data_IF_186256691423
#
_entry.id   IF_186256691423
#
_cell.length_a   1.000
_cell.length_b   1.000
_cell.length_c   1.000
_cell.angle_alpha   90.00
_cell.angle_beta   90.00
_cell.angle_gamma   90.00
#
_symmetry.space_group_name_H-M   'P 1'
#
loop_
_entity.id
_entity.type
_entity.pdbx_description
1 polymer ?
#
# COMPACT_ATOMS: atom_id res chain seq x y z
N UNK A 1 -32.07 -13.25 57.10
CA UNK A 1 -32.62 -12.75 55.90
C UNK A 1 -31.15 -13.22 54.92
N UNK A 2 -31.17 -14.30 54.18
CA UNK A 2 -29.85 -14.20 53.23
C UNK A 2 -30.68 -13.87 51.46
N UNK A 3 -29.56 -12.89 51.21
CA UNK A 3 -29.43 -12.60 49.75
C UNK A 3 -28.88 -13.37 49.04
N UNK A 4 -29.60 -13.35 47.77
CA UNK A 4 -29.18 -14.42 46.41
C UNK A 4 -29.48 -13.26 45.40
N UNK A 5 -28.10 -12.63 44.76
CA UNK A 5 -28.17 -11.80 43.68
C UNK A 5 -27.83 -13.24 42.69
N UNK A 6 -29.01 -13.11 41.42
CA UNK A 6 -28.51 -13.77 40.26
C UNK A 6 -28.11 -13.24 39.78
N UNK A 7 -26.69 -13.46 39.24
CA UNK A 7 -26.10 -12.66 38.39
C UNK A 7 -26.25 -13.21 36.88
N UNK A 8 -27.24 -13.02 36.11
CA UNK A 8 -27.34 -13.59 34.57
C UNK A 8 -26.45 -12.91 33.98
N UNK A 9 -25.47 -13.83 33.70
CA UNK A 9 -24.17 -13.19 32.64
C UNK A 9 -24.84 -13.51 31.14
N UNK A 10 -24.94 -12.36 31.18
CA UNK A 10 -25.56 -12.10 29.26
C UNK A 10 -24.35 -12.58 28.44
N UNK A 11 -23.64 -13.67 27.67
CA UNK A 11 -22.88 -13.25 26.95
C UNK A 11 -23.20 -13.26 25.74
N UNK A 12 -22.85 -11.74 25.16
CA UNK A 12 -22.63 -11.08 24.16
C UNK A 12 -22.12 -11.88 23.07
N UNK A 13 -22.33 -12.58 21.77
CA UNK A 13 -21.59 -13.49 20.90
C UNK A 13 -21.44 -12.56 19.82
N UNK A 14 -19.90 -11.37 19.71
CA UNK A 14 -19.70 -10.62 18.90
C UNK A 14 -18.91 -11.22 18.11
N UNK A 15 -20.11 -11.31 16.77
CA UNK A 15 -19.42 -11.71 15.35
C UNK A 15 -18.36 -10.88 15.07
N UNK A 16 -17.55 -11.33 14.70
CA UNK A 16 -15.98 -10.66 14.02
C UNK A 16 -16.30 -11.16 12.76
N UNK A 17 -17.13 -9.75 12.20
CA UNK A 17 -17.37 -8.87 10.92
C UNK A 17 -15.75 -9.13 10.55
N UNK A 18 -15.12 -9.88 9.70
CA UNK A 18 -14.41 -9.55 8.73
C UNK A 18 -14.34 -8.94 7.69
N UNK A 19 -13.91 -7.72 7.93
CA UNK A 19 -13.95 -7.16 7.11
C UNK A 19 -13.22 -6.82 6.05
N UNK A 20 -13.99 -7.29 5.07
CA UNK A 20 -12.84 -7.46 3.61
C UNK A 20 -13.02 -6.46 2.88
N UNK A 21 -11.43 -6.05 2.66
CA UNK A 21 -11.32 -4.85 1.76
C UNK A 21 -11.25 -5.13 0.62
N UNK A 22 -11.43 -4.74 -0.24
CA UNK A 22 -11.92 -4.67 -1.59
C UNK A 22 -11.11 -3.44 -2.53
N UNK A 23 -9.61 -4.12 -2.94
CA UNK A 23 -8.96 -3.09 -4.16
C UNK A 23 -9.72 -3.12 -5.33
N UNK A 24 -10.38 -1.69 -5.57
CA UNK A 24 -11.26 -1.70 -6.85
C UNK A 24 -9.74 -1.06 -7.98
N UNK A 25 -10.37 -1.08 -9.38
CA UNK A 25 -9.38 -0.78 -9.88
C UNK A 25 -10.67 -0.05 -10.94
N UNK A 26 -10.49 1.27 -10.98
CA UNK A 26 -11.45 2.09 -11.83
C UNK A 26 -10.70 1.82 -13.73
N UNK A 27 -12.21 1.89 -14.08
CA UNK A 27 -11.61 2.67 -15.97
C UNK A 27 -10.67 3.21 -16.27
N UNK A 28 -10.27 4.13 -15.32
CA UNK A 28 -9.47 5.32 -15.32
C UNK A 28 -8.32 4.53 -15.06
N UNK A 29 -8.19 3.28 -14.59
CA UNK A 29 -6.96 2.71 -13.72
C UNK A 29 -6.46 3.37 -12.61
N UNK A 30 -7.15 4.32 -11.93
CA UNK A 30 -7.21 4.58 -10.20
C UNK A 30 -6.99 3.06 -9.61
N UNK A 31 -6.43 2.87 -8.77
CA UNK A 31 -6.86 1.81 -7.64
C UNK A 31 -7.61 2.51 -5.95
N UNK A 32 -9.05 2.39 -6.02
CA UNK A 32 -9.38 2.37 -4.43
C UNK A 32 -9.66 1.41 -3.55
N UNK A 33 -9.40 1.23 -2.42
CA UNK A 33 -9.85 0.66 -1.31
C UNK A 33 -11.10 1.38 -0.78
N UNK A 34 -11.41 -0.09 -0.82
CA UNK A 34 -12.92 0.29 -0.50
C UNK A 34 -13.66 -1.11 0.60
N UNK A 35 -14.30 -0.75 1.99
CA UNK A 35 -15.34 -2.05 2.85
C UNK A 35 -16.29 -2.98 1.83
N UNK A 36 -16.77 -2.40 0.71
CA UNK A 36 -17.70 -2.87 0.14
C UNK A 36 -17.47 -3.28 -1.26
N UNK A 37 -17.29 -4.30 -1.80
CA UNK A 37 -17.28 -4.91 -2.57
C UNK A 37 -17.45 -3.89 -4.03
N UNK A 38 -16.27 -4.45 -5.26
CA UNK A 38 -16.06 -3.22 -5.66
C UNK A 38 -17.13 -3.01 -7.01
N UNK A 39 -17.25 -1.95 -7.56
CA UNK A 39 -18.70 -1.70 -8.06
C UNK A 39 -18.47 -2.59 -9.70
N UNK A 40 -19.37 -3.00 -10.69
CA UNK A 40 -19.38 -4.23 -11.73
C UNK A 40 -18.45 -3.22 -12.68
N UNK A 41 -18.43 -2.16 -12.34
CA UNK A 41 -17.46 -1.45 -13.21
C UNK A 41 -15.71 -1.32 -13.08
N UNK A 42 -15.85 -1.79 -12.40
CA UNK A 42 -14.26 -1.56 -11.38
C UNK A 42 -13.83 -3.41 -11.56
N UNK A 43 -12.38 -3.48 -11.98
CA UNK A 43 -11.76 -4.98 -11.79
C UNK A 43 -11.85 -5.11 -10.54
N UNK A 44 -11.83 -6.09 -9.70
CA UNK A 44 -12.41 -6.52 -8.34
C UNK A 44 -11.11 -7.77 -8.03
N UNK A 45 -10.67 -7.16 -6.88
CA UNK A 45 -9.31 -8.22 -6.25
C UNK A 45 -9.86 -8.04 -4.48
N UNK A 46 -9.48 -9.37 -3.99
CA UNK A 46 -10.13 -9.41 -2.84
C UNK A 46 -8.73 -9.58 -2.38
N UNK A 47 -8.38 -8.56 -0.97
CA UNK A 47 -7.39 -9.04 -0.14
C UNK A 47 -7.67 -9.70 0.95
N UNK A 48 -7.08 -10.95 1.04
CA UNK A 48 -7.65 -11.55 2.26
C UNK A 48 -6.51 -11.09 3.17
N UNK A 49 -6.71 -10.47 3.87
CA UNK A 49 -6.23 -10.38 5.34
C UNK A 49 -6.06 -11.96 6.44
N UNK A 50 -5.37 -12.76 6.03
CA UNK A 50 -4.99 -13.78 6.82
C UNK A 50 -3.98 -13.25 7.53
N UNK A 51 -4.77 -12.90 8.81
CA UNK A 51 -4.11 -13.02 10.20
C UNK A 51 -3.46 -14.37 10.65
N UNK A 52 -1.82 -14.02 10.37
CA UNK A 52 -0.89 -15.32 11.08
C UNK A 52 0.54 -14.45 11.22
N UNK A 53 0.20 -13.29 12.36
CA UNK A 53 1.61 -12.79 12.59
C UNK A 53 2.64 -14.08 13.05
N UNK A 54 3.45 -14.01 12.18
CA UNK A 54 4.47 -15.06 13.20
C UNK A 54 5.39 -14.00 13.11
N UNK A 55 4.85 -13.38 14.57
CA UNK A 55 6.24 -12.56 15.10
C UNK A 55 7.66 -13.78 15.40
N UNK A 56 8.49 -13.31 14.88
CA UNK A 56 9.85 -13.57 15.02
C UNK A 56 10.75 -13.07 13.97
N UNK A 57 11.73 -11.82 14.16
CA UNK A 57 12.29 -10.67 13.53
C UNK A 57 12.73 -10.03 14.46
N UNK A 58 13.31 -10.13 15.38
CA UNK A 58 13.99 -9.26 16.49
C UNK A 58 15.28 -8.44 14.98
N UNK A 59 15.05 -7.21 14.59
CA UNK A 59 15.88 -6.30 14.06
C UNK A 59 15.26 -5.15 14.66
N UNK A 60 16.62 -4.99 16.18
CA UNK A 60 16.99 -3.91 16.67
C UNK A 60 17.57 -3.02 15.36
N UNK A 61 16.88 -1.76 14.69
CA UNK A 61 17.68 -0.91 14.10
C UNK A 61 17.41 0.08 15.18
N UNK A 62 17.89 0.34 16.24
CA UNK A 62 18.29 1.17 16.74
C UNK A 62 19.83 2.13 15.99
N UNK A 63 19.10 3.40 15.42
CA UNK A 63 20.44 4.20 14.98
C UNK A 63 19.90 5.02 13.79
N UNK A 64 19.93 6.30 14.59
CA UNK A 64 19.85 7.98 13.92
C UNK A 64 19.17 8.19 13.05
N UNK A 65 17.86 8.63 14.00
CA UNK A 65 17.05 9.79 13.52
C UNK A 65 17.86 11.24 13.18
N UNK A 66 18.98 11.26 12.43
CA UNK A 66 19.32 12.05 11.66
C UNK A 66 18.44 12.25 10.33
N UNK A 67 17.30 13.41 10.83
CA UNK A 67 16.77 14.13 9.37
C UNK A 67 17.77 15.03 8.88
N UNK A 68 18.32 14.37 7.93
CA UNK A 68 18.65 14.26 6.85
C UNK A 68 17.60 14.89 5.49
N UNK A 69 17.05 16.34 5.63
CA UNK A 69 16.29 16.92 4.61
C UNK A 69 17.54 17.06 3.46
N UNK A 70 17.72 15.96 3.28
CA UNK A 70 18.27 15.89 2.01
C UNK A 70 16.62 16.05 0.96
N UNK A 71 16.90 17.38 0.22
CA UNK A 71 16.10 17.34 -0.78
C UNK A 71 15.65 16.17 -1.59
N UNK A 72 14.32 15.66 -1.59
CA UNK A 72 14.01 14.40 -2.48
C UNK A 72 14.84 14.82 -3.69
N UNK A 73 15.00 14.55 -4.20
CA UNK A 73 15.64 15.21 -5.62
C UNK A 73 14.80 14.27 -6.62
N UNK A 74 14.33 14.76 -7.88
CA UNK A 74 13.23 13.88 -8.53
C UNK A 74 14.26 13.28 -9.50
N UNK A 75 15.58 13.64 -9.46
CA UNK A 75 16.65 12.26 -10.36
C UNK A 75 16.80 11.35 -9.72
N UNK A 76 16.73 11.39 -8.20
CA UNK A 76 16.95 9.72 -7.53
C UNK A 76 15.67 8.78 -7.51
N UNK A 77 14.52 9.60 -7.87
CA UNK A 77 13.27 8.35 -8.34
C UNK A 77 13.79 7.82 -9.56
N UNK A 78 14.42 8.81 -10.75
CA UNK A 78 14.70 8.06 -11.92
C UNK A 78 15.29 6.01 -12.09
N UNK A 79 14.75 5.84 -12.77
CA UNK A 79 14.69 4.01 -13.24
C UNK A 79 13.30 3.25 -12.57
N UNK A 80 14.02 1.79 -12.40
CA UNK A 80 12.65 0.68 -12.47
C UNK A 80 12.91 0.83 -10.81
N UNK A 81 11.55 0.28 -9.91
CA UNK A 81 10.96 0.20 -9.06
C UNK A 81 10.12 -0.87 -8.86
N UNK A 82 10.50 -1.81 -7.93
CA UNK A 82 9.86 -2.90 -7.93
C UNK A 82 9.18 -2.81 -6.60
N UNK A 83 7.76 -2.43 -6.71
CA UNK A 83 6.29 -2.67 -5.63
C UNK A 83 6.03 -3.74 -4.80
N UNK A 84 6.53 -4.57 -4.23
CA UNK A 84 6.91 -6.00 -3.85
C UNK A 84 5.94 -6.20 -2.56
N UNK A 85 5.32 -5.29 -1.85
CA UNK A 85 4.45 -5.54 -0.94
C UNK A 85 3.33 -3.96 -0.63
N UNK A 86 1.96 -3.95 -0.48
CA UNK A 86 1.50 -3.35 0.03
C UNK A 86 0.74 -3.95 1.76
N UNK A 87 0.80 -2.54 2.86
CA UNK A 87 -0.29 -2.79 3.76
C UNK A 87 -0.71 -1.56 4.28
N UNK A 88 -1.90 -1.49 4.94
CA UNK A 88 -2.76 -0.88 5.92
C UNK A 88 -2.13 0.18 6.56
N UNK A 89 -0.84 -0.36 7.51
CA UNK A 89 -0.17 0.62 8.44
C UNK A 89 1.40 0.05 7.60
N UNK A 90 1.99 1.44 8.64
CA UNK A 90 3.79 1.14 8.58
C UNK A 90 4.22 -0.09 8.95
N UNK A 91 3.63 -0.59 9.89
CA UNK A 91 4.58 -1.94 10.51
C UNK A 91 3.16 -2.97 10.14
N UNK A 92 2.45 -2.76 9.29
CA UNK A 92 1.11 -3.70 9.65
C UNK A 92 1.93 -5.44 8.79
N UNK A 93 0.56 -6.33 8.45
CA UNK A 93 0.76 -7.27 7.67
C UNK A 93 0.80 -6.91 6.00
N UNK A 94 2.10 -7.24 5.61
CA UNK A 94 2.27 -7.00 4.02
C UNK A 94 2.01 -8.23 2.85
N UNK A 95 0.81 -7.61 2.08
CA UNK A 95 0.62 -8.83 1.01
C UNK A 95 1.21 -8.35 -0.23
N UNK A 96 2.10 -9.35 -0.24
CA UNK A 96 2.53 -9.51 -1.36
C UNK A 96 2.32 -10.21 -2.52
N UNK A 97 1.09 -10.28 -2.62
CA UNK A 97 0.20 -11.34 -3.90
C UNK A 97 0.14 -10.49 -5.17
N UNK A 98 0.45 -9.29 -5.13
CA UNK A 98 0.59 -8.29 -6.72
C UNK A 98 1.92 -7.34 -6.83
N UNK A 99 2.87 -7.96 -7.18
CA UNK A 99 4.13 -7.32 -7.07
C UNK A 99 3.67 -5.90 -8.82
N UNK A 100 3.92 -4.86 -8.59
CA UNK A 100 3.63 -4.05 -9.45
C UNK A 100 4.98 -3.39 -9.91
N UNK A 101 5.73 -2.65 -11.08
CA UNK A 101 6.66 -1.93 -11.39
C UNK A 101 6.63 -0.52 -12.07
N UNK A 102 7.00 0.14 -11.14
CA UNK A 102 6.75 1.25 -11.52
C UNK A 102 8.07 1.82 -12.35
N UNK A 103 8.19 2.47 -13.36
CA UNK A 103 9.11 3.03 -14.11
C UNK A 103 9.00 4.91 -14.10
N UNK A 104 10.19 5.66 -13.78
CA UNK A 104 10.20 6.52 -13.85
C UNK A 104 11.05 6.91 -14.98
N UNK A 105 10.51 6.70 -15.89
CA UNK A 105 11.70 6.78 -17.27
C UNK A 105 12.41 8.07 -17.29
N UNK A 106 12.27 9.26 -17.13
CA UNK A 106 13.13 10.37 -17.09
C UNK A 106 12.19 11.36 -15.83
N UNK A 107 12.69 12.98 -16.16
CA UNK A 107 11.98 13.92 -15.21
C UNK A 107 10.63 14.39 -15.54
N UNK A 108 9.96 13.40 -15.81
CA UNK A 108 8.52 13.71 -15.89
C UNK A 108 7.36 12.40 -15.97
N UNK A 109 8.07 11.65 -17.03
CA UNK A 109 7.32 10.47 -17.68
C UNK A 109 7.39 9.19 -16.38
N UNK A 110 6.04 8.49 -15.95
CA UNK A 110 6.19 7.02 -15.37
C UNK A 110 5.42 5.98 -15.91
N UNK A 111 5.47 5.06 -15.87
CA UNK A 111 5.10 3.98 -16.03
C UNK A 111 5.10 2.97 -15.41
N UNK A 112 3.35 2.81 -15.20
CA UNK A 112 3.27 1.66 -14.10
C UNK A 112 2.79 0.23 -14.50
N UNK A 113 2.99 -1.02 -14.20
CA UNK A 113 3.32 -1.97 -14.59
C UNK A 113 2.45 -3.21 -13.67
N UNK A 114 1.07 -3.59 -13.53
CA UNK A 114 0.61 -4.09 -12.73
C UNK A 114 0.10 -5.42 -13.55
N UNK A 115 -0.12 -6.91 -13.04
CA UNK A 115 -0.85 -7.55 -13.16
C UNK A 115 -2.14 -8.05 -11.94
N UNK A 116 -2.80 -8.32 -12.69
CA UNK A 116 -4.29 -8.50 -11.77
C UNK A 116 -4.48 -10.36 -12.20
N UNK A 117 -4.81 -11.15 -11.30
CA UNK A 117 -4.88 -12.52 -11.13
C UNK A 117 -5.30 -12.78 -12.61
N UNK A 118 -6.11 -12.39 -13.09
CA UNK A 118 -7.08 -12.64 -14.43
C UNK A 118 -6.97 -12.36 -15.47
N UNK A 119 -5.92 -10.71 -15.50
CA UNK A 119 -6.06 -10.43 -16.80
C UNK A 119 -3.80 -10.37 -17.32
N UNK A 120 -3.78 -10.23 -18.67
CA UNK A 120 -2.55 -9.88 -18.90
C UNK A 120 -2.07 -8.77 -18.13
N UNK A 121 -0.25 -8.91 -18.45
CA UNK A 121 0.09 -7.22 -17.58
C UNK A 121 -0.36 -6.09 -18.50
N UNK A 122 -0.69 -5.09 -17.71
CA UNK A 122 -1.46 -3.99 -18.46
C UNK A 122 0.18 -2.67 -17.85
N UNK A 123 0.26 -2.05 -18.47
CA UNK A 123 1.26 -0.70 -18.52
C UNK A 123 0.33 0.26 -18.80
N UNK A 124 0.48 1.43 -17.76
CA UNK A 124 -0.28 2.58 -17.87
C UNK A 124 0.86 3.91 -17.66
N UNK A 125 0.85 4.74 -18.88
CA UNK A 125 1.73 5.73 -18.95
C UNK A 125 1.03 7.17 -18.56
N UNK A 126 2.03 8.17 -17.74
CA UNK A 126 1.32 8.87 -16.69
C UNK A 126 2.81 9.85 -17.12
N UNK A 127 2.10 11.65 -16.83
CA UNK A 127 3.42 12.65 -16.54
C UNK A 127 3.01 12.36 -14.82
N UNK A 128 4.51 13.00 -14.15
CA UNK A 128 4.48 13.20 -13.01
C UNK A 128 5.01 14.21 -12.55
N UNK A 129 4.79 15.14 -11.02
CA UNK A 129 5.72 16.28 -10.83
C UNK A 129 6.10 15.79 -9.50
N UNK A 130 6.94 16.28 -8.75
CA UNK A 130 7.79 15.70 -7.51
C UNK A 130 7.90 17.51 -6.76
N UNK A 131 7.65 17.67 -5.74
CA UNK A 131 7.33 18.47 -4.70
C UNK A 131 7.78 18.54 -3.55
N UNK A 132 8.90 18.43 -3.08
CA UNK A 132 9.66 18.15 -1.64
C UNK A 132 9.33 16.37 -1.40
N UNK A 133 8.42 15.66 -0.47
CA UNK A 133 8.28 14.63 -0.22
C UNK A 133 6.92 13.81 -1.27
N UNK A 134 6.63 15.29 -1.80
CA UNK A 134 4.88 14.90 -2.89
C UNK A 134 5.20 14.31 -4.32
N UNK A 135 4.60 13.28 -4.65
CA UNK A 135 4.73 13.21 -5.35
C UNK A 135 3.84 13.17 -6.46
N UNK A 136 3.22 13.90 -7.27
CA UNK A 136 1.70 13.90 -8.28
C UNK A 136 1.94 13.05 -9.11
N UNK A 137 0.97 12.55 -9.42
CA UNK A 137 0.92 11.40 -10.90
C UNK A 137 -0.39 11.47 -11.33
N UNK A 138 -0.16 11.56 -13.09
CA UNK A 138 -1.45 11.97 -13.61
C UNK A 138 -1.86 10.91 -12.90
N UNK A 139 -3.88 11.06 -13.24
CA UNK A 139 -4.76 10.03 -13.01
C UNK A 139 -4.27 9.13 -12.11
N UNK A 140 -3.00 9.17 -10.68
CA UNK A 140 -2.86 8.10 -9.94
C UNK A 140 -2.45 9.29 -8.62
N UNK A 141 -3.02 10.12 -8.58
CA UNK A 141 -3.25 11.15 -7.71
C UNK A 141 -2.10 11.04 -6.62
N UNK A 142 -1.83 11.91 -5.61
CA UNK A 142 -0.38 12.00 -4.90
C UNK A 142 -0.36 11.01 -3.99
N UNK A 143 0.98 11.32 -3.69
CA UNK A 143 1.73 10.02 -3.07
C UNK A 143 2.55 11.25 -2.28
N UNK A 144 3.03 10.64 -1.19
CA UNK A 144 3.63 10.72 -0.30
C UNK A 144 4.97 9.85 -0.07
N UNK A 145 6.12 10.31 -0.13
CA UNK A 145 7.40 9.70 0.46
C UNK A 145 7.63 9.33 1.74
N UNK A 146 7.43 8.61 2.62
CA UNK A 146 7.60 8.19 4.18
C UNK A 146 9.18 7.55 3.92
N UNK A 147 9.69 7.27 3.39
CA UNK A 147 10.98 6.67 3.55
C UNK A 147 11.61 6.47 2.28
N UNK A 148 12.60 6.74 2.23
CA UNK A 148 13.74 6.96 1.11
C UNK A 148 15.72 6.69 1.92
N UNK A 149 16.26 5.37 0.77
CA UNK A 149 17.50 5.73 1.21
C UNK A 149 18.05 5.18 0.18
N UNK A 150 17.96 4.94 -1.22
CA UNK A 150 18.95 4.84 -2.20
C UNK A 150 18.11 3.38 -3.27
N UNK A 151 17.71 3.08 -2.41
CA UNK A 151 17.62 1.83 -2.79
C UNK A 151 15.92 0.86 -2.49
N UNK A 152 15.37 1.44 -1.62
CA UNK A 152 14.15 1.06 -0.90
C UNK A 152 13.72 2.29 -0.87
N UNK A 153 11.59 2.21 -1.05
CA UNK A 153 11.18 3.93 -0.85
C UNK A 153 9.59 2.92 -0.66
N UNK A 154 9.52 4.24 0.31
CA UNK A 154 7.72 3.60 1.01
C UNK A 154 7.38 4.97 1.15
N UNK A 155 6.10 4.32 -0.05
CA UNK A 155 5.05 5.37 -0.64
C UNK A 155 3.86 5.33 0.25
N UNK A 156 3.01 6.55 1.09
CA UNK A 156 1.90 6.32 1.19
C UNK A 156 1.09 6.94 0.11
N UNK A 157 0.08 5.69 -0.49
CA UNK A 157 -1.21 6.30 -1.81
C UNK A 157 -2.21 7.42 -0.86
N UNK A 158 -2.53 7.93 -1.99
CA UNK A 158 -3.45 9.16 -2.19
C UNK A 158 -4.86 9.19 -1.08
N UNK A 159 -4.93 7.46 -1.21
CA UNK A 159 -6.45 6.87 -0.58
C UNK A 159 -5.80 6.47 0.62
N UNK A 160 -4.38 6.55 1.35
CA UNK A 160 -4.04 5.75 2.36
C UNK A 160 -3.29 4.78 1.51
N UNK A 161 -2.78 3.71 2.82
CA UNK A 161 -2.10 2.34 2.47
C UNK A 161 -0.85 3.01 2.53
N UNK A 162 0.22 1.91 2.23
CA UNK A 162 1.65 2.15 2.70
C UNK A 162 2.50 1.17 1.24
N UNK A 163 3.01 1.36 0.03
CA UNK A 163 3.73 0.66 -0.21
C UNK A 163 5.12 0.58 -0.81
N UNK A 164 5.47 -0.45 -0.75
CA UNK A 164 7.01 -1.08 -0.04
C UNK A 164 7.73 -1.28 -1.80
N UNK A 165 8.38 -0.43 -2.62
CA UNK A 165 9.62 -0.33 -3.45
C UNK A 165 11.13 -0.71 -3.13
N UNK A 166 11.54 -1.79 -3.94
CA UNK A 166 12.96 -1.41 -4.06
C UNK A 166 13.36 -1.57 -5.13
N UNK A 167 14.56 -0.86 -5.66
CA UNK A 167 15.11 -1.17 -6.88
C UNK A 167 15.14 -2.04 -8.11
N UNK A 168 14.90 -1.95 -9.04
CA UNK A 168 14.71 -2.57 -10.17
C UNK A 168 13.86 -3.27 -10.67
N UNK A 169 13.75 -4.59 -11.12
CA UNK A 169 12.53 -4.87 -11.45
C UNK A 169 11.53 -5.98 -10.88
N UNK A 170 10.38 -6.81 -10.77
CA UNK A 170 9.85 -7.60 -10.36
C UNK A 170 9.68 -9.12 -11.48
#
# INVERSE_FOLDING_TARGET
MKWLIVFASLFYIVNDAHAEIYKCVGPDGLASFQDTPCPDTADETTVTINGNASTNGDVSTQDDDKSIKNSFDKRVLVGKWCEFAVSMSRGGTKDTSMPATWHFKNKSQISYTYKTQKKPKKEIFNQYTVEEEKITIDNLGQWRVDTFNGYSLILTGPIGGYFYLRRGAC
#
